data_IF_926231805811
#
_entry.id   IF_926231805811
#
_cell.length_a   1.000
_cell.length_b   1.000
_cell.length_c   1.000
_cell.angle_alpha   90.00
_cell.angle_beta   90.00
_cell.angle_gamma   90.00
#
_symmetry.space_group_name_H-M   'P 1'
#
loop_
_entity.id
_entity.type
_entity.pdbx_description
1 polymer ?
#
# COMPACT_ATOMS: atom_id res chain seq x y z
N UNK A 1 -15.52 11.54 29.24
CA UNK A 1 -14.71 10.08 29.58
C UNK A 1 -12.94 11.45 28.97
N UNK A 2 -12.10 10.80 29.93
CA UNK A 2 -10.85 11.42 29.16
C UNK A 2 -10.61 11.34 28.15
N UNK A 3 -9.45 12.66 27.60
CA UNK A 3 -9.01 12.32 26.26
C UNK A 3 -7.73 11.89 26.46
N UNK A 4 -7.18 10.76 25.53
CA UNK A 4 -6.58 10.21 25.98
C UNK A 4 -5.11 10.90 24.68
N UNK A 5 -4.52 11.40 24.99
CA UNK A 5 -3.35 12.35 24.52
C UNK A 5 -1.89 11.54 24.72
N UNK A 6 -1.62 11.47 23.32
CA UNK A 6 -0.51 10.69 23.44
C UNK A 6 0.77 11.27 22.80
N UNK A 7 1.86 11.16 23.47
CA UNK A 7 3.03 12.03 23.54
C UNK A 7 4.10 11.55 22.21
N UNK A 8 4.69 12.31 21.32
CA UNK A 8 5.43 11.88 19.81
C UNK A 8 6.54 13.01 20.19
N UNK A 9 7.38 11.98 19.67
CA UNK A 9 9.07 12.55 19.27
C UNK A 9 8.95 12.76 18.04
N UNK A 10 9.29 13.73 17.23
CA UNK A 10 9.97 13.91 15.56
C UNK A 10 11.32 14.65 15.90
N UNK A 11 12.07 13.64 14.85
CA UNK A 11 13.69 13.47 14.67
C UNK A 11 14.24 14.32 13.45
N UNK A 12 14.51 15.26 13.42
CA UNK A 12 15.02 15.93 12.10
C UNK A 12 16.34 15.53 11.45
N UNK A 13 16.53 14.85 10.11
CA UNK A 13 17.27 14.08 9.73
C UNK A 13 17.97 15.20 8.75
N UNK A 14 17.85 16.25 8.27
CA UNK A 14 18.29 17.03 7.72
C UNK A 14 18.15 18.76 8.15
N UNK A 15 18.73 19.52 7.91
CA UNK A 15 19.10 20.92 8.25
C UNK A 15 18.08 21.35 6.62
N UNK A 16 18.97 20.97 5.51
CA UNK A 16 18.29 21.61 4.20
C UNK A 16 16.97 20.11 3.55
N UNK A 17 16.47 20.30 2.92
CA UNK A 17 15.30 19.62 2.23
C UNK A 17 16.19 18.06 1.48
N UNK A 18 16.74 17.00 2.28
CA UNK A 18 17.32 16.14 1.62
C UNK A 18 16.46 15.03 1.19
N UNK A 19 16.55 14.01 0.35
CA UNK A 19 15.65 12.64 -0.49
C UNK A 19 16.75 11.86 0.20
N UNK A 20 16.13 11.48 1.48
CA UNK A 20 16.49 10.06 1.61
C UNK A 20 15.39 8.46 1.33
N UNK A 21 15.99 8.03 0.53
CA UNK A 21 14.59 6.70 0.57
C UNK A 21 14.60 6.21 1.38
N UNK A 22 13.61 5.82 2.13
CA UNK A 22 13.21 5.36 2.98
C UNK A 22 11.81 4.30 3.12
N UNK A 23 12.40 3.08 2.40
CA UNK A 23 10.93 1.96 1.56
C UNK A 23 10.45 1.34 2.72
N UNK A 24 10.69 1.92 4.09
CA UNK A 24 10.68 0.77 5.23
C UNK A 24 9.54 0.88 5.97
N UNK A 25 8.63 0.09 6.89
CA UNK A 25 7.11 0.20 7.40
C UNK A 25 7.57 -0.32 9.08
N UNK A 26 9.07 -0.91 8.70
CA UNK A 26 9.83 -1.65 10.05
C UNK A 26 10.46 -0.66 10.67
N UNK A 27 10.87 -0.61 11.65
CA UNK A 27 12.69 0.12 12.67
C UNK A 27 13.43 -0.34 11.94
N UNK A 28 13.76 -1.82 11.16
CA UNK A 28 14.46 -2.49 11.08
C UNK A 28 15.33 -1.94 9.50
N UNK A 29 14.06 -1.38 8.75
CA UNK A 29 14.47 -0.97 7.45
C UNK A 29 15.01 0.64 7.81
N UNK A 30 14.41 1.20 8.40
CA UNK A 30 14.62 2.61 8.58
C UNK A 30 16.03 2.49 9.19
N UNK A 31 16.08 1.99 10.01
CA UNK A 31 17.79 1.43 10.70
C UNK A 31 18.68 1.67 9.22
N UNK A 32 18.34 0.53 8.20
CA UNK A 32 19.56 -0.05 7.55
C UNK A 32 19.52 0.89 6.15
N UNK A 33 17.96 1.75 6.34
CA UNK A 33 18.30 3.17 4.83
C UNK A 33 19.42 4.52 5.85
N UNK A 34 18.96 4.72 7.13
CA UNK A 34 19.73 5.45 7.50
C UNK A 34 21.48 5.18 7.10
N UNK A 35 21.29 4.06 7.78
CA UNK A 35 23.25 3.86 8.04
C UNK A 35 23.77 3.72 6.34
N UNK A 36 22.50 2.78 5.45
CA UNK A 36 23.12 3.29 3.96
C UNK A 36 23.17 4.37 3.09
N UNK A 37 22.55 5.50 4.03
CA UNK A 37 22.78 7.25 3.19
C UNK A 37 23.67 7.53 3.76
N UNK A 38 24.49 7.49 5.17
CA UNK A 38 25.08 8.20 5.84
C UNK A 38 26.27 8.30 5.37
N UNK A 39 26.92 7.37 4.05
CA UNK A 39 28.25 7.82 2.95
C UNK A 39 27.60 9.36 2.40
N UNK A 40 26.34 9.23 2.04
CA UNK A 40 26.05 10.33 0.83
C UNK A 40 25.48 11.69 1.61
N UNK A 41 25.27 11.00 2.85
CA UNK A 41 24.10 12.81 3.60
C UNK A 41 25.00 12.60 5.05
N UNK A 42 26.12 12.32 4.81
CA UNK A 42 26.60 12.78 6.37
C UNK A 42 26.58 11.82 7.26
N UNK A 43 27.59 11.63 7.93
CA UNK A 43 27.93 10.59 9.91
C UNK A 43 26.71 10.79 10.49
N UNK A 44 25.98 12.07 10.79
CA UNK A 44 24.82 11.93 11.23
C UNK A 44 23.45 11.19 11.27
N UNK A 45 23.56 10.06 10.12
CA UNK A 45 22.34 9.64 9.74
C UNK A 45 23.06 8.35 11.04
N UNK A 46 24.34 8.12 10.98
CA UNK A 46 24.16 6.94 12.19
C UNK A 46 24.27 7.51 13.39
N UNK A 47 24.55 8.52 13.69
CA UNK A 47 23.75 8.53 15.00
C UNK A 47 22.47 8.62 15.35
N UNK A 48 21.55 9.29 14.29
CA UNK A 48 20.34 9.04 13.52
C UNK A 48 19.66 7.34 14.33
N UNK A 49 20.23 6.27 13.41
CA UNK A 49 20.40 5.05 12.91
C UNK A 49 20.47 4.24 15.02
N UNK A 50 20.96 5.04 15.82
CA UNK A 50 21.51 4.41 17.07
C UNK A 50 20.29 5.03 17.72
N UNK A 51 19.37 6.13 17.50
CA UNK A 51 18.57 6.41 18.76
C UNK A 51 17.41 5.86 18.44
N UNK A 52 17.25 5.59 17.21
CA UNK A 52 16.26 4.97 16.47
C UNK A 52 16.45 3.45 16.85
N UNK A 53 17.25 2.81 17.78
CA UNK A 53 17.56 2.02 17.57
C UNK A 53 17.13 1.79 19.46
N UNK A 54 17.50 2.39 19.83
CA UNK A 54 17.39 3.16 21.71
C UNK A 54 15.86 3.30 22.01
N UNK A 55 14.87 3.91 20.95
CA UNK A 55 13.88 4.21 20.98
C UNK A 55 12.95 3.30 20.65
N UNK A 56 13.66 2.34 20.14
CA UNK A 56 12.43 0.87 20.21
C UNK A 56 12.71 -0.13 21.56
N UNK A 57 13.96 -0.09 21.77
CA UNK A 57 14.17 -0.20 22.90
C UNK A 57 13.85 -0.22 24.55
N UNK A 58 13.39 1.57 24.08
CA UNK A 58 12.41 1.74 25.42
C UNK A 58 11.02 2.08 24.90
N UNK A 59 10.55 1.55 24.06
CA UNK A 59 8.77 1.33 24.02
C UNK A 59 8.66 1.93 23.33
N UNK A 60 9.29 2.83 22.06
CA UNK A 60 8.46 3.67 21.40
C UNK A 60 8.43 3.35 20.16
N UNK A 61 7.15 3.59 19.50
CA UNK A 61 6.35 2.76 18.01
C UNK A 61 6.78 4.08 16.93
N UNK A 62 7.90 3.21 16.09
CA UNK A 62 7.77 3.95 14.64
C UNK A 62 6.57 4.21 14.21
N UNK A 63 6.29 5.99 13.37
CA UNK A 63 4.77 6.08 12.98
C UNK A 63 5.00 6.26 11.32
N UNK A 64 6.29 6.68 11.31
CA UNK A 64 6.64 6.99 9.35
C UNK A 64 7.66 8.18 9.37
N UNK A 65 7.99 8.38 8.15
CA UNK A 65 8.82 9.26 7.44
C UNK A 65 8.26 10.21 6.44
N UNK A 66 8.90 11.38 6.60
CA UNK A 66 7.65 12.76 6.24
C UNK A 66 8.92 13.03 4.81
N UNK A 67 10.26 12.56 4.73
CA UNK A 67 10.87 13.21 3.61
C UNK A 67 11.92 13.43 4.65
N UNK A 68 12.06 14.25 5.40
CA UNK A 68 13.01 15.06 6.10
C UNK A 68 13.22 14.66 7.69
N UNK A 69 12.22 13.78 7.88
CA UNK A 69 11.81 14.03 9.55
C UNK A 69 11.38 12.01 9.80
N UNK A 70 11.47 12.07 11.05
CA UNK A 70 11.17 10.45 11.70
C UNK A 70 10.25 10.93 12.54
N UNK A 71 9.07 9.71 12.57
CA UNK A 71 8.18 10.20 13.52
C UNK A 71 8.05 8.89 14.35
N UNK A 72 7.90 9.09 16.34
CA UNK A 72 8.12 8.05 17.09
C UNK A 72 6.73 8.27 17.97
N UNK A 73 6.20 7.60 18.33
CA UNK A 73 5.31 7.31 19.53
C UNK A 73 5.13 6.73 20.76
N UNK A 74 5.66 7.27 22.02
CA UNK A 74 5.31 6.36 23.05
C UNK A 74 4.14 5.59 23.24
N UNK A 75 4.51 4.25 23.92
CA UNK A 75 3.60 3.42 24.52
C UNK A 75 3.24 3.56 25.56
N UNK A 76 3.64 4.60 26.54
CA UNK A 76 3.59 4.42 27.74
C UNK A 76 2.65 6.52 27.66
N UNK A 77 2.05 6.42 28.41
CA UNK A 77 1.60 8.10 28.87
C UNK A 77 2.36 8.56 29.28
N UNK A 78 3.00 9.51 28.75
CA UNK A 78 4.22 10.14 29.81
C UNK A 78 3.75 11.64 29.15
N UNK A 79 3.96 12.46 30.09
CA UNK A 79 3.96 14.16 29.75
C UNK A 79 4.99 14.36 29.25
N UNK A 80 4.65 15.65 28.06
CA UNK A 80 5.99 16.73 27.64
C UNK A 80 7.50 16.80 28.17
N UNK A 81 7.28 17.06 29.21
CA UNK A 81 8.62 17.55 29.99
C UNK A 81 9.18 16.16 30.74
N UNK A 82 8.57 15.17 30.92
CA UNK A 82 8.76 13.91 31.33
C UNK A 82 9.64 13.17 29.84
N UNK A 83 9.03 13.26 28.79
CA UNK A 83 9.61 13.51 27.04
C UNK A 83 10.69 13.76 26.79
N UNK A 84 10.88 15.31 26.92
CA UNK A 84 12.06 15.63 26.87
C UNK A 84 13.00 15.23 27.37
N UNK A 85 12.86 15.18 29.00
CA UNK A 85 13.64 14.60 30.10
C UNK A 85 14.18 13.31 29.44
N UNK A 86 13.41 12.55 28.89
CA UNK A 86 13.91 11.26 28.05
C UNK A 86 15.19 11.43 27.20
N UNK A 87 14.66 12.60 26.21
CA UNK A 87 15.64 12.33 25.03
C UNK A 87 16.55 13.53 25.54
N UNK A 88 16.59 14.53 26.98
CA UNK A 88 18.28 14.54 26.93
C UNK A 88 19.01 13.69 27.82
N UNK A 89 18.41 12.70 28.64
CA UNK A 89 18.56 11.56 29.11
C UNK A 89 19.54 10.57 28.39
N UNK A 90 18.63 10.04 27.39
CA UNK A 90 18.95 9.01 26.67
C UNK A 90 20.04 9.25 25.17
N UNK A 91 20.08 10.93 24.86
CA UNK A 91 20.40 11.21 23.63
C UNK A 91 21.18 12.45 23.55
N UNK A 92 21.43 13.02 24.66
CA UNK A 92 22.32 14.02 25.24
C UNK A 92 21.36 15.49 25.13
N UNK A 93 22.15 16.36 25.82
CA UNK A 93 21.23 17.46 25.90
C UNK A 93 20.97 18.40 24.71
N UNK A 94 21.84 18.29 23.96
CA UNK A 94 21.79 19.09 22.40
C UNK A 94 20.85 18.36 21.45
N UNK A 95 20.38 17.35 21.75
CA UNK A 95 19.50 16.48 21.39
C UNK A 95 17.99 17.42 21.03
N UNK A 96 17.48 18.04 21.99
CA UNK A 96 16.51 18.85 21.51
C UNK A 96 16.45 19.91 20.23
N UNK A 97 17.85 20.20 20.02
CA UNK A 97 18.27 21.34 18.94
C UNK A 97 17.68 20.43 17.43
N UNK A 98 17.33 19.33 17.69
CA UNK A 98 16.91 17.86 16.31
C UNK A 98 15.07 17.33 16.39
N UNK A 99 15.24 16.91 17.85
CA UNK A 99 14.11 16.43 18.03
C UNK A 99 12.87 17.31 18.75
N UNK A 100 11.86 17.08 18.23
CA UNK A 100 10.66 17.97 18.60
C UNK A 100 9.67 17.16 19.61
N UNK A 101 9.44 17.19 20.58
CA UNK A 101 7.98 16.71 21.26
C UNK A 101 7.06 17.27 20.98
N UNK A 102 5.94 16.20 21.01
CA UNK A 102 4.39 17.05 20.88
C UNK A 102 3.30 16.22 21.60
N UNK A 103 2.41 17.06 22.03
CA UNK A 103 1.13 16.10 22.61
C UNK A 103 0.35 16.48 21.57
N UNK A 104 -0.08 15.31 20.82
CA UNK A 104 -1.24 15.01 20.09
C UNK A 104 -2.70 14.28 21.11
N UNK A 105 -3.71 14.78 20.85
CA UNK A 105 -4.79 14.40 21.27
C UNK A 105 -5.38 13.53 20.42
N UNK A 106 -5.94 12.28 20.57
CA UNK A 106 -6.40 11.42 19.93
C UNK A 106 -7.83 11.98 18.72
N UNK A 107 -7.75 12.20 17.29
CA UNK A 107 -8.72 12.23 16.49
C UNK A 107 -9.42 11.33 16.87
N UNK A 108 -10.77 12.07 17.25
CA UNK A 108 -12.24 10.65 17.17
C UNK A 108 -11.69 9.57 17.00
N UNK A 109 -11.34 8.13 17.33
CA UNK A 109 -11.82 7.12 16.42
C UNK A 109 -13.61 6.99 16.14
N UNK A 110 -13.42 7.65 14.88
CA UNK A 110 -14.64 7.22 14.12
C UNK A 110 -14.43 5.64 14.03
N UNK A 111 -15.52 5.00 14.20
CA UNK A 111 -15.35 3.42 14.97
C UNK A 111 -14.35 2.32 13.84
N UNK A 112 -13.72 2.40 14.17
CA UNK A 112 -12.33 1.99 13.70
C UNK A 112 -13.01 0.44 12.72
N UNK A 113 -12.91 0.77 11.22
CA UNK A 113 -13.50 -0.24 10.26
C UNK A 113 -13.17 -1.58 10.71
N UNK A 114 -14.13 -2.43 10.21
CA UNK A 114 -13.40 -3.82 11.04
C UNK A 114 -12.20 -4.09 10.16
N UNK A 115 -11.20 -4.80 10.87
CA UNK A 115 -9.79 -5.16 10.71
C UNK A 115 -9.99 -5.68 9.21
N UNK A 116 -9.83 -5.30 7.92
CA UNK A 116 -9.64 -5.94 7.29
C UNK A 116 -8.54 -7.08 6.79
N UNK A 117 -8.71 -8.07 6.57
CA UNK A 117 -7.97 -9.13 6.37
C UNK A 117 -6.69 -8.54 6.38
N UNK A 118 -5.06 -8.60 6.55
CA UNK A 118 -3.97 -8.26 6.22
C UNK A 118 -3.85 -8.32 5.00
N UNK A 119 -3.50 -7.53 4.37
CA UNK A 119 -2.89 -7.10 3.05
C UNK A 119 -1.62 -8.36 3.07
N UNK A 120 -1.34 -9.78 3.36
CA UNK A 120 -0.47 -10.39 3.42
C UNK A 120 -1.11 -11.81 3.00
N UNK A 121 -2.95 -12.13 2.43
CA UNK A 121 -3.10 -13.07 2.31
C UNK A 121 -2.65 -13.73 1.13
N UNK A 122 -2.17 -14.48 0.56
CA UNK A 122 -1.43 -15.02 -0.63
C UNK A 122 -2.19 -14.68 -1.81
N UNK A 123 -3.24 -15.06 -2.51
CA UNK A 123 -4.21 -14.31 -2.97
C UNK A 123 -4.08 -12.98 -3.35
N UNK A 124 -4.08 -11.72 -2.21
CA UNK A 124 -3.90 -10.95 -2.40
C UNK A 124 -2.69 -9.85 -3.09
N UNK A 125 -1.52 -11.11 -2.08
CA UNK A 125 -0.46 -10.82 -3.07
C UNK A 125 0.39 -11.56 -4.56
N UNK A 126 -0.53 -12.58 -4.98
CA UNK A 126 -0.87 -13.17 -6.36
C UNK A 126 -1.47 -11.57 -7.27
N UNK A 127 -2.43 -11.61 -6.85
CA UNK A 127 -3.18 -10.39 -7.33
C UNK A 127 -2.42 -9.18 -7.63
N UNK A 128 -1.62 -8.58 -6.71
CA UNK A 128 -0.41 -7.70 -6.70
C UNK A 128 0.42 -8.29 -7.85
N UNK A 129 0.62 -9.09 -7.62
CA UNK A 129 2.01 -9.60 -8.42
C UNK A 129 1.20 -9.35 -10.37
N UNK A 130 -0.02 -9.82 -10.67
CA UNK A 130 -0.55 -10.08 -11.33
C UNK A 130 -1.24 -8.90 -12.70
N UNK A 131 -1.84 -7.68 -11.21
CA UNK A 131 -2.02 -6.98 -11.72
C UNK A 131 -1.19 -5.42 -11.92
N UNK A 132 -0.33 -5.87 -10.93
CA UNK A 132 0.70 -4.40 -11.14
C UNK A 132 1.85 -5.01 -12.13
N UNK A 133 1.58 -4.77 -13.28
CA UNK A 133 2.50 -4.88 -14.26
C UNK A 133 3.77 -4.03 -14.35
N UNK A 134 3.80 -2.68 -13.84
CA UNK A 134 4.80 -2.00 -14.31
C UNK A 134 6.02 -2.38 -13.23
N UNK A 135 5.89 -3.08 -12.12
CA UNK A 135 6.72 -3.57 -11.12
C UNK A 135 6.86 -4.66 -11.42
N UNK A 136 6.63 -5.27 -11.99
CA UNK A 136 6.73 -7.15 -12.67
C UNK A 136 6.97 -7.09 -14.19
N UNK A 137 6.88 -6.38 -14.83
CA UNK A 137 7.19 -6.11 -16.40
C UNK A 137 8.61 -6.63 -16.50
N UNK A 138 9.84 -6.65 -15.90
CA UNK A 138 10.98 -7.25 -16.19
C UNK A 138 10.64 -8.96 -15.39
N UNK A 139 9.64 -9.18 -14.80
CA UNK A 139 9.66 -10.87 -14.23
C UNK A 139 8.39 -11.46 -15.88
N UNK A 140 7.53 -10.41 -16.24
CA UNK A 140 6.64 -11.00 -17.39
C UNK A 140 8.16 -11.37 -19.05
N UNK A 141 9.03 -10.24 -18.63
CA UNK A 141 9.81 -10.16 -19.69
C UNK A 141 11.19 -11.29 -19.89
N UNK A 142 10.95 -12.32 -19.05
CA UNK A 142 11.91 -13.39 -19.12
C UNK A 142 11.97 -13.72 -20.52
N UNK A 143 12.67 -13.25 -21.22
CA UNK A 143 13.44 -13.37 -22.76
C UNK A 143 12.09 -13.45 -23.72
N UNK A 144 10.81 -12.75 -23.90
CA UNK A 144 10.55 -12.47 -25.15
C UNK A 144 10.23 -11.69 -25.88
N UNK A 145 10.92 -11.25 -27.64
CA UNK A 145 10.42 -10.06 -28.20
C UNK A 145 9.55 -9.45 -27.52
N UNK A 146 9.47 -7.75 -27.79
CA UNK A 146 8.30 -7.21 -27.63
C UNK A 146 7.09 -7.55 -28.28
N UNK A 147 7.13 -7.58 -29.24
CA UNK A 147 6.68 -8.03 -30.26
C UNK A 147 5.54 -9.35 -30.27
N UNK A 148 6.29 -10.52 -29.71
CA UNK A 148 5.25 -11.14 -29.18
C UNK A 148 5.18 -11.61 -27.85
N UNK A 149 5.23 -10.56 -27.15
CA UNK A 149 4.66 -9.93 -25.76
C UNK A 149 3.02 -9.18 -26.78
N UNK A 150 3.64 -8.22 -27.30
CA UNK A 150 2.51 -7.34 -27.76
C UNK A 150 0.98 -8.42 -27.95
N UNK A 151 1.44 -8.84 -29.07
CA UNK A 151 0.82 -10.25 -29.50
C UNK A 151 0.28 -11.25 -28.86
N UNK A 152 0.80 -11.75 -27.87
CA UNK A 152 0.10 -12.63 -26.84
C UNK A 152 -0.89 -11.61 -25.61
N UNK A 153 -0.44 -10.48 -25.28
CA UNK A 153 -1.87 -9.51 -24.72
C UNK A 153 -2.77 -9.26 -25.51
N UNK A 154 -3.04 -9.18 -26.64
CA UNK A 154 -3.77 -9.18 -28.03
C UNK A 154 -4.43 -10.39 -27.87
N UNK A 155 -4.27 -11.33 -27.84
CA UNK A 155 -4.51 -12.58 -27.95
C UNK A 155 -5.68 -13.15 -26.70
N UNK A 156 -4.66 -12.58 -25.91
CA UNK A 156 -5.48 -13.03 -24.58
C UNK A 156 -6.42 -11.60 -23.94
N UNK A 157 -6.20 -10.04 -24.55
CA UNK A 157 -7.32 -9.70 -24.24
C UNK A 157 -8.69 -10.22 -25.24
N UNK A 158 -8.59 -10.72 -26.28
CA UNK A 158 -9.50 -11.14 -27.21
C UNK A 158 -10.35 -12.39 -26.82
N UNK A 159 -9.61 -13.11 -26.43
CA UNK A 159 -10.13 -14.19 -25.22
C UNK A 159 -10.97 -14.15 -23.74
N UNK A 160 -9.91 -12.91 -23.50
CA UNK A 160 -10.65 -12.37 -22.41
C UNK A 160 -12.13 -11.71 -22.78
N UNK A 161 -12.27 -10.74 -23.86
CA UNK A 161 -13.63 -10.41 -24.24
C UNK A 161 -14.59 -11.26 -24.75
N UNK A 162 -13.81 -12.51 -24.97
CA UNK A 162 -15.08 -13.71 -25.54
C UNK A 162 -15.38 -14.46 -24.09
N UNK A 163 -14.80 -14.42 -23.18
CA UNK A 163 -14.88 -14.80 -21.74
C UNK A 163 -15.92 -14.51 -20.95
N UNK A 164 -15.91 -12.75 -21.06
CA UNK A 164 -16.89 -11.68 -20.87
C UNK A 164 -18.35 -12.12 -21.20
N UNK A 165 -18.30 -12.77 -22.56
CA UNK A 165 -19.92 -13.08 -23.08
C UNK A 165 -20.16 -14.14 -22.80
N UNK A 166 -19.32 -14.72 -22.19
CA UNK A 166 -19.80 -16.32 -21.45
C UNK A 166 -21.36 -16.05 -20.84
N UNK A 167 -22.29 -16.64 -20.54
CA UNK A 167 -23.44 -16.10 -19.87
C UNK A 167 -23.44 -16.04 -18.32
N UNK A 168 -22.43 -17.44 -18.19
CA UNK A 168 -22.31 -17.62 -16.48
C UNK A 168 -21.21 -16.59 -16.04
N UNK A 169 -20.19 -16.17 -16.63
CA UNK A 169 -19.18 -15.01 -16.14
C UNK A 169 -20.33 -13.81 -16.16
N UNK A 170 -20.53 -13.66 -17.70
CA UNK A 170 -21.44 -12.04 -17.15
C UNK A 170 -22.54 -11.98 -16.07
N UNK A 171 -23.42 -13.28 -16.02
CA UNK A 171 -24.40 -13.16 -15.23
C UNK A 171 -23.41 -13.01 -13.80
N UNK A 172 -22.21 -13.39 -12.95
CA UNK A 172 -21.52 -13.11 -12.00
C UNK A 172 -21.09 -11.50 -12.36
N UNK A 173 -20.69 -10.93 -13.06
CA UNK A 173 -20.48 -9.68 -13.37
C UNK A 173 -21.63 -8.93 -12.92
N UNK A 174 -22.55 -9.10 -13.41
CA UNK A 174 -24.03 -7.88 -13.05
C UNK A 174 -24.35 -8.37 -11.81
N UNK A 175 -24.20 -9.66 -11.02
CA UNK A 175 -24.18 -9.72 -9.56
C UNK A 175 -23.80 -9.04 -8.86
N UNK A 176 -22.16 -8.63 -9.74
CA UNK A 176 -20.68 -8.08 -8.70
C UNK A 176 -21.02 -6.27 -8.76
N UNK A 177 -21.92 -6.18 -10.04
CA UNK A 177 -22.12 -4.60 -10.54
C UNK A 177 -23.30 -3.98 -9.69
N UNK A 178 -24.71 -4.71 -9.02
CA UNK A 178 -25.41 -4.80 -8.30
C UNK A 178 -24.91 -4.97 -6.89
N UNK A 179 -23.95 -5.46 -6.32
CA UNK A 179 -23.27 -5.60 -5.35
C UNK A 179 -22.38 -4.43 -5.07
N UNK A 180 -22.05 -3.83 -5.94
CA UNK A 180 -21.15 -2.58 -6.30
C UNK A 180 -21.79 -1.22 -5.89
N UNK A 181 -22.56 -1.24 -6.92
CA UNK A 181 -23.47 0.20 -6.86
C UNK A 181 -23.68 0.87 -5.05
N UNK A 182 -24.64 -0.56 -4.37
CA UNK A 182 -24.80 -0.06 -2.85
C UNK A 182 -23.57 -0.37 -1.78
N UNK A 183 -22.17 -0.58 -2.30
CA UNK A 183 -21.42 -1.12 -1.80
C UNK A 183 -20.45 0.49 -1.01
N UNK A 184 -21.09 0.66 0.32
CA UNK A 184 -20.25 1.42 1.11
C UNK A 184 -18.79 1.68 1.72
N UNK A 185 -18.87 0.49 1.76
CA UNK A 185 -17.00 0.39 1.71
C UNK A 185 -16.14 0.53 0.45
N UNK A 186 -16.73 0.22 -0.81
CA UNK A 186 -16.21 0.96 -1.61
C UNK A 186 -16.24 2.56 -1.55
N UNK A 187 -17.03 2.99 -1.39
CA UNK A 187 -17.48 4.43 -1.63
C UNK A 187 -16.29 5.22 -0.97
N UNK A 188 -16.13 4.71 0.70
CA UNK A 188 -15.56 4.88 1.58
C UNK A 188 -13.80 5.02 1.62
N UNK A 189 -13.59 3.95 0.57
CA UNK A 189 -11.88 3.36 0.15
C UNK A 189 -11.48 4.63 -0.51
N UNK A 190 -12.41 4.64 -1.84
CA UNK A 190 -12.84 5.32 -3.16
C UNK A 190 -12.62 7.04 -2.50
N UNK A 191 -13.19 7.30 -1.72
CA UNK A 191 -13.16 8.52 -1.12
C UNK A 191 -11.79 8.86 -0.97
N UNK A 192 -11.78 7.76 0.61
CA UNK A 192 -10.25 8.53 0.96
C UNK A 192 -9.33 8.89 0.13
N UNK A 193 -9.30 7.69 -1.07
CA UNK A 193 -8.03 7.41 -1.80
C UNK A 193 -8.27 8.96 -2.70
N UNK A 194 -9.20 9.28 -3.26
CA UNK A 194 -9.12 10.44 -3.76
C UNK A 194 -9.05 11.59 -2.94
N UNK A 195 -9.40 12.04 -2.19
CA UNK A 195 -9.07 13.20 -1.05
C UNK A 195 -7.49 13.25 -0.54
N UNK A 196 -6.87 11.96 -0.42
CA UNK A 196 -5.31 11.76 -0.30
C UNK A 196 -4.97 12.18 -1.31
N UNK A 197 -5.03 11.78 -2.39
CA UNK A 197 -4.62 11.94 -3.90
C UNK A 197 -4.08 13.71 -4.13
N UNK A 198 -5.44 14.12 -3.95
CA UNK A 198 -5.58 16.19 -4.46
C UNK A 198 -4.97 16.41 -2.84
N UNK A 199 -5.16 15.80 -1.47
CA UNK A 199 -4.44 16.87 -0.71
C UNK A 199 -2.61 16.40 -0.63
N UNK A 200 -2.11 15.50 -0.87
CA UNK A 200 -0.66 15.20 -0.56
C UNK A 200 -0.12 14.46 -1.62
N UNK A 201 -1.17 13.95 -2.77
CA UNK A 201 -0.10 13.30 -4.30
C UNK A 201 0.06 12.13 -4.22
N UNK A 202 0.22 11.29 -5.32
CA UNK A 202 0.50 10.17 -5.63
C UNK A 202 1.89 9.68 -5.00
N UNK A 203 2.92 10.60 -4.26
CA UNK A 203 3.67 9.76 -3.79
C UNK A 203 3.93 10.09 -1.71
N UNK A 204 3.09 10.35 -1.52
CA UNK A 204 2.81 10.14 -0.18
C UNK A 204 2.42 8.59 0.14
N UNK A 205 3.33 8.17 1.24
CA UNK A 205 3.03 6.88 1.87
C UNK A 205 1.38 6.65 2.42
N UNK A 206 0.47 8.08 2.63
CA UNK A 206 -0.76 7.72 3.28
C UNK A 206 -1.23 7.51 2.09
N UNK A 207 -1.32 8.02 0.54
CA UNK A 207 -1.86 7.91 -0.52
C UNK A 207 -1.83 6.71 -1.34
N UNK A 208 -0.08 6.50 -1.09
CA UNK A 208 -0.28 5.03 -1.48
C UNK A 208 -0.84 3.68 -0.74
N UNK A 209 -0.86 3.89 0.52
CA UNK A 209 -1.84 2.63 1.51
C UNK A 209 -3.02 2.71 1.36
N UNK A 210 -3.60 4.24 0.83
CA UNK A 210 -5.26 4.54 0.60
C UNK A 210 -5.44 3.24 -0.90
N UNK A 211 -4.35 3.77 -1.87
CA UNK A 211 -4.55 3.20 -2.94
C UNK A 211 -4.49 1.48 -2.83
N UNK A 212 -3.54 1.12 -1.87
CA UNK A 212 -3.42 -0.51 -1.71
C UNK A 212 -4.51 -0.94 -1.11
N UNK A 213 -5.23 -0.15 -0.06
CA UNK A 213 -6.37 -0.74 1.10
C UNK A 213 -7.90 -0.78 -0.45
N UNK A 214 -8.06 0.36 -1.24
CA UNK A 214 -8.61 0.27 -2.34
C UNK A 214 -8.22 -0.81 -3.40
N UNK A 215 -7.42 -0.84 -3.68
CA UNK A 215 -7.17 -1.96 -4.69
C UNK A 215 -7.21 -3.27 -4.33
N UNK A 216 -6.58 -3.80 -2.86
CA UNK A 216 -6.67 -5.52 -2.58
C UNK A 216 -8.34 -5.24 -1.42
N UNK A 217 -9.78 -4.41 -1.66
CA UNK A 217 -10.88 -4.60 -2.04
C UNK A 217 -11.49 -4.74 -2.62
N UNK A 218 -10.86 -4.60 -4.11
CA UNK A 218 -11.67 -4.51 -5.54
C UNK A 218 -11.28 -5.65 -6.32
N UNK A 219 -9.42 -6.36 -5.87
CA UNK A 219 -9.53 -7.53 -6.23
C UNK A 219 -10.45 -8.56 -5.71
N UNK A 220 -9.99 -8.52 -4.37
CA UNK A 220 -10.70 -9.74 -2.95
C UNK A 220 -11.91 -9.80 -4.13
N UNK A 221 -12.77 -8.97 -4.19
CA UNK A 221 -14.48 -8.79 -5.17
C UNK A 221 -14.42 -9.46 -6.49
N UNK A 222 -13.53 -9.17 -7.15
CA UNK A 222 -12.86 -9.83 -8.40
C UNK A 222 -12.49 -10.71 -9.10
N UNK A 223 -11.88 -11.56 -7.18
CA UNK A 223 -11.44 -13.08 -7.36
C UNK A 223 -12.62 -14.20 -7.37
N UNK A 224 -14.20 -13.39 -7.04
CA UNK A 224 -15.05 -14.53 -7.18
C UNK A 224 -14.90 -14.78 -8.92
N UNK A 225 -14.79 -14.46 -9.91
CA UNK A 225 -14.83 -14.28 -11.06
C UNK A 225 -13.22 -15.46 -11.69
N UNK A 226 -12.96 -15.48 -11.14
CA UNK A 226 -11.68 -16.64 -11.53
C UNK A 226 -11.63 -18.11 -11.55
N UNK A 227 -12.98 -18.79 -10.86
CA UNK A 227 -13.40 -20.24 -11.04
C UNK A 227 -14.05 -20.07 -12.53
N UNK A 228 -15.30 -19.03 -12.62
CA UNK A 228 -15.74 -19.09 -13.90
C UNK A 228 -15.17 -18.92 -14.82
N UNK A 229 -13.64 -17.96 -14.73
CA UNK A 229 -12.98 -17.87 -15.65
C UNK A 229 -11.94 -18.72 -16.11
N UNK A 230 -11.63 -19.86 -15.32
CA UNK A 230 -10.81 -20.87 -15.25
C UNK A 230 -11.59 -22.02 -15.72
N UNK A 231 -12.94 -22.32 -15.46
CA UNK A 231 -14.29 -23.17 -15.96
C UNK A 231 -13.90 -22.87 -17.83
N UNK A 232 -14.22 -21.56 -18.12
CA UNK A 232 -14.18 -21.19 -19.22
C UNK A 232 -13.01 -21.51 -20.36
N UNK A 233 -11.97 -21.55 -19.89
CA UNK A 233 -10.85 -21.65 -20.38
C UNK A 233 -11.05 -23.23 -20.83
N UNK A 234 -11.17 -24.02 -19.35
CA UNK A 234 -11.40 -25.76 -19.79
C UNK A 234 -12.46 -25.48 -20.57
N UNK A 235 -13.28 -25.52 -20.99
CA UNK A 235 -14.54 -26.01 -21.68
C UNK A 235 -13.66 -25.12 -23.29
N UNK A 236 -13.09 -24.03 -23.45
CA UNK A 236 -12.43 -23.77 -24.51
C UNK A 236 -11.34 -24.62 -25.20
N UNK A 237 -10.38 -25.42 -24.14
CA UNK A 237 -9.54 -26.42 -24.59
C UNK A 237 -7.80 -26.09 -23.83
N UNK A 238 -8.15 -24.99 -23.19
CA UNK A 238 -6.85 -24.25 -22.74
C UNK A 238 -6.65 -24.62 -21.49
N UNK A 239 -6.47 -26.13 -21.11
CA UNK A 239 -5.87 -26.77 -20.15
C UNK A 239 -4.36 -26.59 -19.88
N UNK A 240 -3.34 -26.13 -20.28
CA UNK A 240 -2.20 -26.23 -20.60
C UNK A 240 -1.58 -24.78 -20.91
N UNK A 241 -2.21 -24.05 -20.59
CA UNK A 241 -1.69 -22.39 -20.37
C UNK A 241 -0.59 -22.27 -19.81
N UNK A 242 0.72 -21.29 -20.23
CA UNK A 242 1.69 -21.31 -19.01
C UNK A 242 1.25 -20.00 -18.21
N UNK A 243 2.17 -20.37 -16.94
CA UNK A 243 2.39 -18.98 -15.93
C UNK A 243 1.79 -17.33 -16.62
N UNK A 244 2.82 -16.93 -17.82
CA UNK A 244 2.46 -15.95 -18.43
C UNK A 244 0.69 -15.81 -19.61
N UNK A 245 0.68 -16.91 -19.95
CA UNK A 245 -0.50 -16.55 -20.94
C UNK A 245 -1.84 -16.93 -19.51
N UNK A 246 -1.81 -17.24 -18.73
CA UNK A 246 -2.87 -17.72 -17.55
C UNK A 246 -2.94 -16.33 -16.87
N UNK A 247 -1.36 -15.20 -16.88
CA UNK A 247 -1.27 -14.29 -16.09
C UNK A 247 -2.35 -13.08 -16.89
N UNK A 248 -1.41 -12.92 -18.11
CA UNK A 248 -2.06 -12.19 -19.10
C UNK A 248 -3.73 -12.06 -19.54
N UNK A 249 -4.18 -13.16 -19.77
CA UNK A 249 -5.57 -13.76 -19.85
C UNK A 249 -6.60 -13.12 -18.40
N UNK A 250 -5.93 -13.58 -17.32
CA UNK A 250 -6.63 -13.21 -16.30
C UNK A 250 -6.53 -11.55 -15.91
N UNK A 251 -5.49 -10.90 -15.96
CA UNK A 251 -5.28 -9.87 -15.64
C UNK A 251 -6.12 -8.62 -16.30
N UNK A 252 -6.01 -9.26 -18.16
CA UNK A 252 -7.03 -8.45 -19.05
C UNK A 252 -8.94 -8.66 -18.70
N UNK A 253 -9.11 -10.12 -18.39
CA UNK A 253 -10.27 -10.37 -17.72
C UNK A 253 -10.77 -9.66 -16.71
N UNK A 254 -9.79 -9.34 -15.60
CA UNK A 254 -10.76 -9.06 -14.44
C UNK A 254 -10.26 -7.13 -14.45
N UNK A 255 -9.24 -7.28 -15.30
CA UNK A 255 -9.50 -5.50 -15.42
C UNK A 255 -10.46 -5.26 -16.64
N UNK A 256 -10.99 -5.72 -17.42
CA UNK A 256 -12.20 -5.78 -18.22
C UNK A 256 -13.79 -5.74 -17.52
N UNK A 257 -13.56 -6.70 -16.41
CA UNK A 257 -14.73 -6.58 -15.39
C UNK A 257 -14.67 -6.21 -14.78
N UNK A 258 -13.48 -5.32 -14.18
CA UNK A 258 -13.75 -4.21 -13.52
C UNK A 258 -14.33 -2.88 -14.12
N UNK A 259 -13.94 -2.61 -15.28
CA UNK A 259 -14.32 -1.69 -15.93
C UNK A 259 -16.22 -1.34 -16.49
N UNK A 260 -16.75 -2.96 -16.40
CA UNK A 260 -17.44 -2.75 -16.72
C UNK A 260 -18.90 -2.70 -15.59
N UNK A 261 -17.95 -3.11 -14.24
CA UNK A 261 -18.54 -2.96 -12.67
C UNK A 261 -18.67 -1.41 -12.66
N UNK A 262 -17.38 -1.02 -12.96
CA UNK A 262 -17.35 0.71 -12.18
C UNK A 262 -17.80 1.62 -13.85
N UNK A 263 -18.17 0.97 -14.84
CA UNK A 263 -18.97 2.26 -15.73
C UNK A 263 -20.10 2.27 -15.58
N UNK A 264 -20.52 3.27 -15.16
CA UNK A 264 -21.81 3.98 -15.15
C UNK A 264 -21.82 4.12 -16.43
N UNK A 265 -23.28 3.88 -16.96
CA UNK A 265 -24.13 4.81 -17.86
C UNK A 265 -24.19 5.99 -17.80
N UNK A 266 -23.40 6.63 -18.25
CA UNK A 266 -22.95 8.03 -19.10
C UNK A 266 -24.98 8.28 -19.32
N UNK A 267 -25.64 8.57 -18.68
CA UNK A 267 -27.02 8.98 -18.96
C UNK A 267 -27.38 10.13 -17.98
#
# INVERSE_FOLDING_TARGET
MARQTHTEIEIRLFDEPGKLVVRGRSTKAVVAALLRGAPAHGPWLRQVARWVEGLVEDGWQYRGYTGDRLLFRSTKSLGRDEAEAYVQRRFGRDALSRVSVRDRAEERNHAKPPKLPKADDELTRELRRLIGPESHQAELYLGHPTEELSELLLDMSFLSQEALEDPAISAQIEDLRDAHETDAQYRDLHTRYLTLMERIGPSDPAAEEAYWDLFSYMSRKLSALVPALRSFLERRGFTDLCEHEATAFLTAALSQALSIIEDRDED
#
